data_IF_881835737601
#
_entry.id   IF_881835737601
#
_cell.length_a   1.000
_cell.length_b   1.000
_cell.length_c   1.000
_cell.angle_alpha   90.00
_cell.angle_beta   90.00
_cell.angle_gamma   90.00
#
_symmetry.space_group_name_H-M   'P 1'
#
loop_
_entity.id
_entity.type
_entity.pdbx_description
1 polymer ?
#
# COMPACT_ATOMS: atom_id res chain seq x y z
N UNK A 1 -3.04 -6.99 17.30
CA UNK A 1 -3.02 -5.31 16.66
C UNK A 1 -3.15 -4.41 17.30
N UNK A 2 -2.39 -3.25 16.48
CA UNK A 2 -2.41 -1.90 18.11
C UNK A 2 -2.74 -0.82 16.98
N UNK A 3 -3.52 -0.21 17.14
CA UNK A 3 -3.66 1.26 16.04
C UNK A 3 -3.58 2.67 17.06
N UNK A 4 -3.17 3.51 16.28
CA UNK A 4 -1.99 5.07 16.90
C UNK A 4 -3.17 6.19 16.03
N UNK A 5 -3.86 6.67 16.43
CA UNK A 5 -4.55 7.65 16.32
C UNK A 5 -3.61 8.78 15.76
N UNK A 6 -3.37 9.29 14.62
CA UNK A 6 -2.71 10.66 14.71
C UNK A 6 -1.92 10.92 12.91
N UNK A 7 -1.42 11.90 12.99
CA UNK A 7 -0.22 12.09 11.67
C UNK A 7 0.82 11.06 11.87
N UNK A 8 1.17 10.34 10.52
CA UNK A 8 2.22 9.15 10.57
C UNK A 8 3.50 9.55 10.91
N UNK A 9 4.00 10.62 10.46
CA UNK A 9 5.13 11.12 10.95
C UNK A 9 5.28 11.04 12.57
N UNK A 10 4.25 11.70 13.46
CA UNK A 10 3.95 11.86 14.77
C UNK A 10 4.24 10.44 15.56
N UNK A 11 3.17 9.56 14.50
CA UNK A 11 3.25 8.18 15.38
C UNK A 11 3.66 7.51 14.77
N UNK A 12 4.64 7.20 13.78
CA UNK A 12 5.56 6.61 13.65
C UNK A 12 7.17 6.82 15.15
N UNK A 13 6.90 7.85 15.79
CA UNK A 13 8.01 7.83 16.40
C UNK A 13 7.47 6.80 17.66
N UNK A 14 6.35 7.01 17.89
CA UNK A 14 5.90 5.56 19.18
C UNK A 14 6.05 3.92 18.68
N UNK A 15 6.93 3.69 17.23
CA UNK A 15 6.99 2.55 17.12
C UNK A 15 8.29 2.07 17.34
N UNK A 16 9.05 1.00 17.86
CA UNK A 16 10.23 0.86 18.50
C UNK A 16 11.09 0.15 16.90
N UNK A 17 12.49 1.15 17.48
CA UNK A 17 13.07 0.70 16.40
C UNK A 17 13.59 -0.59 15.77
N UNK A 18 13.90 -0.59 14.55
CA UNK A 18 14.05 -1.85 13.70
C UNK A 18 13.12 -3.21 14.59
N UNK A 19 12.07 -2.89 14.80
CA UNK A 19 10.98 -3.53 14.88
C UNK A 19 9.76 -4.11 14.05
N UNK A 20 9.78 -3.34 12.78
CA UNK A 20 8.70 -3.66 11.75
C UNK A 20 9.74 -4.69 10.78
N UNK A 21 9.08 -6.21 9.77
CA UNK A 21 9.03 -6.90 9.20
C UNK A 21 8.79 -6.21 7.82
N UNK A 22 7.40 -5.82 7.92
CA UNK A 22 6.90 -5.24 6.79
C UNK A 22 6.23 -3.83 6.89
N UNK A 23 6.36 -2.65 5.92
CA UNK A 23 5.37 -1.64 5.84
C UNK A 23 5.18 -2.09 4.93
N UNK A 24 3.20 -1.97 4.74
CA UNK A 24 2.68 -2.35 3.42
C UNK A 24 1.04 -1.17 3.76
N UNK A 25 1.65 -0.64 2.77
CA UNK A 25 0.86 1.13 2.91
C UNK A 25 0.37 2.06 1.53
N UNK A 26 -0.91 2.59 1.65
CA UNK A 26 -1.15 3.18 0.64
C UNK A 26 -1.45 4.92 0.67
N UNK A 27 -0.48 5.94 0.75
CA UNK A 27 -0.33 6.97 1.22
C UNK A 27 -1.81 8.01 0.53
N UNK A 28 -2.55 8.86 1.28
CA UNK A 28 -3.05 9.85 -0.30
C UNK A 28 -1.84 9.97 -1.36
N UNK A 29 -3.11 10.39 -2.55
CA UNK A 29 -2.64 10.31 -3.75
C UNK A 29 -3.01 11.41 -4.69
N UNK A 30 -2.59 12.38 -4.10
CA UNK A 30 -3.20 13.82 -4.12
C UNK A 30 -4.04 14.26 -4.93
N UNK A 31 -4.76 13.56 -5.32
CA UNK A 31 -6.47 13.38 -6.33
C UNK A 31 -7.18 14.47 -5.70
N UNK A 32 -7.09 15.92 -4.73
CA UNK A 32 -8.09 16.63 -4.60
C UNK A 32 -9.31 16.00 -3.50
N UNK A 33 -8.78 15.15 -3.02
CA UNK A 33 -10.15 14.38 -1.74
C UNK A 33 -10.02 15.67 -1.02
N UNK A 34 -10.81 15.77 -0.19
CA UNK A 34 -11.19 16.58 1.37
C UNK A 34 -10.51 15.75 2.05
N UNK A 35 -9.67 14.52 2.50
CA UNK A 35 -8.97 14.34 3.57
C UNK A 35 -7.68 14.59 3.19
N UNK A 36 -7.08 15.13 1.90
CA UNK A 36 -6.02 15.83 1.32
C UNK A 36 -5.67 17.42 1.57
N UNK A 37 -7.06 17.98 2.15
CA UNK A 37 -7.27 18.73 2.10
C UNK A 37 -5.96 19.99 3.14
N UNK A 38 -5.18 19.47 3.69
CA UNK A 38 -4.19 19.55 4.38
C UNK A 38 -2.56 20.16 3.64
N UNK A 39 -2.93 19.67 2.52
CA UNK A 39 -1.47 20.29 1.38
C UNK A 39 -1.80 21.36 0.57
N UNK A 40 -1.69 22.15 0.79
CA UNK A 40 -1.77 23.75 0.29
C UNK A 40 -1.43 23.58 -1.69
N UNK A 41 0.17 22.33 -1.71
CA UNK A 41 0.19 22.38 -2.97
C UNK A 41 1.02 20.97 -3.65
N UNK A 42 1.06 20.64 -4.78
CA UNK A 42 1.96 19.36 -4.61
C UNK A 42 3.20 19.49 -4.26
N UNK A 43 3.92 20.39 -4.05
CA UNK A 43 5.09 20.25 -3.99
C UNK A 43 5.59 20.09 -2.26
N UNK A 44 4.07 20.62 -1.72
CA UNK A 44 3.96 20.11 -0.09
C UNK A 44 3.71 18.59 0.10
N UNK A 45 3.15 18.02 -0.57
CA UNK A 45 2.80 17.17 -0.68
C UNK A 45 4.14 16.07 -0.73
N UNK A 46 4.72 16.19 -1.70
CA UNK A 46 6.29 15.62 -2.25
C UNK A 46 7.09 15.66 -1.07
N UNK A 47 7.47 16.76 -0.54
CA UNK A 47 8.08 16.95 0.86
C UNK A 47 7.73 16.44 2.05
N UNK A 48 6.48 15.89 2.39
CA UNK A 48 5.73 15.16 3.13
C UNK A 48 6.03 13.79 3.16
N UNK A 49 6.14 13.29 1.99
CA UNK A 49 6.22 12.16 1.07
C UNK A 49 7.99 12.08 1.62
N UNK A 50 8.87 12.61 1.29
CA UNK A 50 10.32 12.51 1.62
C UNK A 50 10.11 12.29 3.42
N UNK A 51 9.45 13.19 4.00
CA UNK A 51 9.60 13.20 5.31
C UNK A 51 9.16 11.65 6.12
N UNK A 52 7.91 11.24 5.56
CA UNK A 52 7.41 9.66 6.44
C UNK A 52 8.06 8.59 5.57
N UNK A 53 7.97 8.33 4.62
CA UNK A 53 9.08 7.49 4.33
C UNK A 53 10.91 7.40 4.39
N UNK A 54 11.06 8.61 4.82
CA UNK A 54 12.22 8.71 5.49
C UNK A 54 12.33 8.03 7.11
N UNK A 55 11.35 8.14 7.43
CA UNK A 55 11.09 7.92 9.12
C UNK A 55 11.04 6.76 9.30
N UNK A 56 10.67 5.91 7.95
CA UNK A 56 10.15 4.39 8.18
C UNK A 56 11.60 3.48 8.26
N UNK A 57 12.77 3.71 8.19
CA UNK A 57 14.03 3.54 8.50
C UNK A 57 14.52 3.70 9.45
N UNK A 58 13.62 3.80 10.33
CA UNK A 58 14.27 3.46 11.69
C UNK A 58 13.76 2.24 12.10
N UNK A 59 12.34 2.01 11.72
CA UNK A 59 11.34 1.35 12.67
C UNK A 59 11.47 0.13 11.62
N UNK A 60 11.89 -0.27 10.13
CA UNK A 60 11.86 -1.31 9.67
C UNK A 60 13.15 -2.09 9.90
N UNK A 61 13.16 -3.07 10.23
CA UNK A 61 14.28 -4.18 10.35
C UNK A 61 15.31 -4.26 8.84
N UNK A 62 16.57 -4.65 9.36
CA UNK A 62 17.54 -4.09 8.41
C UNK A 62 17.38 -5.42 7.14
N UNK A 63 16.64 -6.77 7.87
CA UNK A 63 16.12 -7.63 6.57
C UNK A 63 14.80 -7.12 6.11
N UNK A 64 14.20 -6.22 6.32
CA UNK A 64 13.04 -5.78 6.27
C UNK A 64 11.96 -5.28 4.97
N UNK A 65 10.85 -5.52 5.43
CA UNK A 65 10.31 -5.05 3.79
C UNK A 65 9.54 -3.25 4.02
N UNK A 66 9.60 -2.60 2.74
CA UNK A 66 8.82 -1.51 2.09
C UNK A 66 8.02 -1.66 1.07
N UNK A 67 6.73 -2.22 1.33
CA UNK A 67 5.91 -1.98 -0.06
C UNK A 67 4.65 -0.75 -0.01
N UNK A 68 4.94 -0.23 -1.35
CA UNK A 68 4.69 1.02 -1.05
C UNK A 68 3.32 1.09 -2.24
N UNK A 69 1.89 0.84 -2.32
CA UNK A 69 0.89 1.20 -3.14
C UNK A 69 0.73 2.21 -3.26
N UNK A 70 0.30 2.84 -4.98
CA UNK A 70 0.57 3.91 -5.71
C UNK A 70 0.23 3.53 -7.21
N UNK A 71 -0.89 4.73 -7.36
CA UNK A 71 -1.00 4.94 -8.93
C UNK A 71 -1.28 6.33 -9.42
N UNK A 72 -0.71 6.25 -11.14
CA UNK A 72 -0.68 7.97 -11.10
C UNK A 72 -2.47 7.86 -11.92
N UNK A 73 -2.86 9.18 -11.92
CA UNK A 73 -3.75 9.45 -12.03
C UNK A 73 -3.89 9.97 -13.36
N UNK A 74 -5.12 10.91 -14.00
CA UNK A 74 -4.99 11.51 -15.81
C UNK A 74 -4.42 12.47 -15.51
N UNK A 75 -4.62 13.47 -14.47
CA UNK A 75 -4.07 15.01 -14.45
C UNK A 75 -2.68 15.17 -13.92
N UNK A 76 -2.06 13.79 -13.42
CA UNK A 76 -0.84 13.64 -13.07
C UNK A 76 -0.23 12.14 -13.30
N UNK A 77 0.34 11.93 -14.81
CA UNK A 77 0.52 10.71 -15.26
C UNK A 77 2.23 10.24 -14.75
N UNK A 78 3.01 11.18 -13.97
CA UNK A 78 3.91 10.94 -13.11
C UNK A 78 3.84 10.38 -11.91
N UNK A 79 3.30 10.82 -11.52
CA UNK A 79 3.06 10.64 -9.54
C UNK A 79 3.58 9.80 -9.19
N UNK A 80 3.56 8.37 -9.53
CA UNK A 80 4.32 7.42 -8.86
C UNK A 80 5.37 7.17 -8.70
N UNK A 81 5.77 7.65 -9.72
CA UNK A 81 7.54 7.02 -9.88
C UNK A 81 7.82 8.43 -9.28
N UNK A 82 7.49 10.15 -9.69
CA UNK A 82 8.30 10.66 -8.52
C UNK A 82 8.20 10.14 -7.18
N UNK A 83 6.91 9.97 -6.52
CA UNK A 83 6.85 9.62 -4.90
C UNK A 83 8.02 8.48 -4.86
N UNK A 84 8.03 7.06 -6.13
CA UNK A 84 9.06 6.50 -6.31
C UNK A 84 10.79 6.62 -6.13
N UNK A 85 11.10 8.07 -6.83
CA UNK A 85 11.94 8.39 -7.18
C UNK A 85 12.43 9.34 -5.33
N UNK A 86 11.77 9.43 -5.11
CA UNK A 86 11.64 10.15 -3.52
C UNK A 86 11.93 9.13 -2.72
N UNK A 87 11.41 7.88 -2.52
CA UNK A 87 11.81 6.70 -1.69
C UNK A 87 13.69 6.21 -1.96
N UNK A 88 13.36 6.68 -3.32
CA UNK A 88 15.26 6.60 -3.50
C UNK A 88 16.32 6.16 -3.30
N UNK A 89 16.04 7.70 -2.51
CA UNK A 89 17.05 8.76 -1.80
C UNK A 89 17.55 7.91 -0.32
N UNK A 90 16.60 7.01 -0.15
CA UNK A 90 16.90 6.52 1.23
C UNK A 90 16.60 5.20 1.36
N UNK A 91 16.15 4.65 0.32
CA UNK A 91 15.62 3.30 0.28
C UNK A 91 16.37 2.41 -1.12
N UNK A 92 16.27 1.60 -1.44
CA UNK A 92 16.81 0.43 -2.86
C UNK A 92 15.65 -0.26 -2.96
N UNK A 93 14.93 0.52 -4.44
CA UNK A 93 14.05 -0.48 -5.17
C UNK A 93 14.69 -1.95 -5.74
N UNK A 94 13.67 -2.69 -4.82
CA UNK A 94 13.97 -4.13 -5.48
C UNK A 94 13.20 -4.92 -6.31
N UNK A 95 11.68 -4.57 -6.35
CA UNK A 95 11.00 -4.65 -8.01
C UNK A 95 10.04 -4.27 -7.19
N UNK A 96 9.33 -4.09 -9.01
CA UNK A 96 8.10 -2.99 -9.03
C UNK A 96 6.93 -4.40 -9.45
N UNK A 97 5.58 -4.64 -8.97
CA UNK A 97 4.79 -4.98 -9.30
C UNK A 97 3.40 -4.46 -9.44
N UNK A 98 3.03 -4.96 -10.63
CA UNK A 98 1.84 -4.19 -10.96
C UNK A 98 0.47 -5.23 -10.72
N UNK A 99 -0.64 -4.46 -9.85
CA UNK A 99 -1.96 -4.89 -9.90
C UNK A 99 -2.37 -4.27 -11.16
N UNK A 100 -2.77 -5.37 -11.87
CA UNK A 100 -4.45 -5.36 -12.84
C UNK A 100 -5.04 -5.61 -12.15
N UNK A 101 -5.96 -4.63 -12.67
CA UNK A 101 -7.28 -4.35 -11.86
C UNK A 101 -8.23 -4.63 -13.02
N UNK A 102 -9.21 -5.97 -13.45
CA UNK A 102 -9.08 -5.99 -14.27
C UNK A 102 -11.17 -5.58 -14.56
N UNK A 103 -11.56 -4.99 -13.51
CA UNK A 103 -12.52 -4.41 -13.03
C UNK A 103 -12.82 -3.41 -13.09
N UNK A 104 -12.06 -2.39 -13.20
CA UNK A 104 -12.20 -0.83 -12.90
C UNK A 104 -13.00 -0.23 -13.97
N UNK A 105 -13.95 0.66 -13.60
CA UNK A 105 -14.62 1.12 -14.46
C UNK A 105 -13.94 2.03 -15.55
N UNK A 106 -14.21 2.35 -16.73
CA UNK A 106 -14.08 2.49 -17.91
C UNK A 106 -13.66 3.65 -17.88
N UNK A 107 -13.15 4.52 -18.18
CA UNK A 107 -12.68 6.18 -18.37
C UNK A 107 -13.75 6.73 -19.16
N UNK A 108 -14.74 7.83 -18.37
CA UNK A 108 -15.56 8.49 -18.76
C UNK A 108 -15.06 9.60 -20.04
N UNK A 109 -14.13 9.36 -20.82
CA UNK A 109 -13.18 10.04 -22.08
C UNK A 109 -12.84 9.43 -23.26
N UNK A 110 -12.93 9.69 -24.26
CA UNK A 110 -12.41 9.40 -25.52
C UNK A 110 -10.25 9.94 -25.41
N UNK A 111 -10.21 10.71 -24.60
CA UNK A 111 -8.72 11.25 -24.68
C UNK A 111 -8.00 10.21 -24.02
N UNK A 112 -8.16 9.37 -23.22
CA UNK A 112 -7.60 8.78 -22.16
C UNK A 112 -7.80 7.23 -22.43
N UNK A 113 -7.13 6.36 -21.48
CA UNK A 113 -7.23 4.75 -21.79
C UNK A 113 -7.50 4.59 -20.18
N UNK A 114 -8.28 3.85 -20.23
CA UNK A 114 -8.74 3.78 -18.62
C UNK A 114 -7.44 2.98 -18.07
N UNK A 115 -6.94 3.62 -16.98
CA UNK A 115 -5.96 3.14 -16.07
C UNK A 115 -6.40 1.74 -15.50
N UNK A 116 -5.83 0.62 -15.58
CA UNK A 116 -5.78 -0.54 -15.34
C UNK A 116 -5.11 -1.26 -14.24
N UNK A 117 -4.81 -0.64 -13.55
CA UNK A 117 -3.35 -0.45 -12.84
C UNK A 117 -2.82 0.19 -11.48
N UNK A 118 -2.65 -0.90 -11.03
CA UNK A 118 -1.57 0.02 -9.90
C UNK A 118 -0.23 -0.64 -9.50
N UNK A 119 1.08 0.28 -8.79
CA UNK A 119 2.14 -0.14 -8.59
C UNK A 119 1.87 -0.74 -6.94
N UNK A 120 3.24 -1.79 -6.85
CA UNK A 120 3.49 -1.66 -5.80
C UNK A 120 4.65 -1.79 -5.76
N UNK A 121 5.45 -0.98 -5.15
CA UNK A 121 7.18 -0.77 -5.44
C UNK A 121 7.49 -1.24 -4.10
N UNK A 122 8.55 -2.00 -4.36
CA UNK A 122 9.05 -3.03 -3.45
C UNK A 122 10.46 -3.02 -3.35
N UNK A 123 10.44 -1.92 -1.87
CA UNK A 123 12.03 -1.81 -1.74
C UNK A 123 12.76 -2.19 -0.14
N UNK A 124 13.99 -2.18 -0.13
CA UNK A 124 14.13 -2.77 0.97
C UNK A 124 15.44 -1.49 1.32
N UNK A 125 16.12 -1.83 2.53
CA UNK A 125 17.21 -1.23 3.31
C UNK A 125 18.61 -1.68 1.85
N UNK A 126 19.63 -0.58 2.08
CA UNK A 126 20.30 -1.13 1.00
C UNK A 126 21.63 -1.86 0.95
N UNK A 127 21.55 -2.21 2.31
CA UNK A 127 22.37 -3.59 2.79
C UNK A 127 21.54 -4.80 2.79
N UNK A 128 20.20 -4.80 2.62
CA UNK A 128 19.87 -5.59 3.24
C UNK A 128 19.91 -7.24 2.74
N UNK A 129 19.60 -8.20 2.87
CA UNK A 129 19.43 -9.49 2.23
C UNK A 129 18.05 -10.36 2.52
N UNK A 130 17.03 -9.55 2.42
CA UNK A 130 15.39 -10.00 2.45
C UNK A 130 15.09 -10.79 1.33
N UNK A 131 14.31 -11.71 1.93
CA UNK A 131 13.78 -13.05 0.97
C UNK A 131 12.60 -12.70 0.79
N UNK A 132 11.47 -13.37 -0.02
CA UNK A 132 10.31 -13.57 -0.53
C UNK A 132 10.32 -15.15 -0.06
N UNK A 133 8.79 -15.13 0.26
CA UNK A 133 8.68 -16.76 0.77
C UNK A 133 7.11 -16.99 -0.54
N UNK A 134 7.69 -17.84 -1.32
CA UNK A 134 7.26 -18.42 -2.42
C UNK A 134 6.82 -19.46 -2.62
N UNK A 135 6.95 -20.55 -1.63
CA UNK A 135 6.26 -21.40 -1.95
C UNK A 135 5.09 -21.96 -1.76
N UNK A 136 4.43 -22.38 -2.56
CA UNK A 136 3.05 -22.77 -2.57
C UNK A 136 2.02 -21.43 -3.32
N UNK A 137 2.46 -20.94 -3.57
CA UNK A 137 1.67 -19.28 -3.33
C UNK A 137 0.90 -18.91 -4.54
N UNK A 138 1.63 -19.71 -5.78
CA UNK A 138 0.97 -19.39 -7.24
C UNK A 138 0.06 -20.60 -6.93
N UNK A 139 0.03 -21.90 -6.49
CA UNK A 139 -0.74 -22.63 -6.09
C UNK A 139 -2.08 -22.36 -5.61
N UNK A 140 -1.79 -21.65 -4.88
CA UNK A 140 -2.74 -21.00 -3.51
C UNK A 140 -4.01 -20.27 -4.48
N UNK A 141 -3.00 -19.13 -5.29
CA UNK A 141 -3.50 -18.38 -6.25
C UNK A 141 -3.53 -18.23 -7.37
N UNK A 142 -3.92 -19.22 -8.29
CA UNK A 142 -4.03 -19.41 -9.71
C UNK A 142 -4.49 -18.58 -10.29
N UNK A 143 -5.30 -17.79 -10.57
CA UNK A 143 -6.31 -16.60 -10.82
C UNK A 143 -5.46 -15.42 -10.86
N UNK A 144 -4.33 -14.97 -10.06
CA UNK A 144 -3.88 -13.96 -9.76
C UNK A 144 -2.35 -14.71 -10.78
N UNK A 145 -1.91 -15.25 -10.52
CA UNK A 145 -0.20 -15.51 -11.28
C UNK A 145 -0.41 -15.93 -12.94
N UNK A 146 -1.77 -16.63 -12.92
CA UNK A 146 -2.00 -17.32 -14.26
C UNK A 146 -0.91 -18.20 -14.60
N UNK A 147 0.07 -18.73 -13.64
CA UNK A 147 1.49 -19.76 -14.43
C UNK A 147 1.46 -20.11 -12.60
N UNK A 148 2.45 -21.21 -12.76
CA UNK A 148 2.82 -21.94 -11.68
C UNK A 148 4.01 -20.88 -10.98
N UNK A 149 4.40 -19.77 -11.25
CA UNK A 149 5.45 -18.97 -10.99
C UNK A 149 4.56 -17.95 -9.91
N UNK A 150 5.56 -17.00 -9.18
CA UNK A 150 4.81 -16.11 -8.42
C UNK A 150 5.93 -15.16 -9.20
N UNK A 151 5.33 -14.29 -10.23
CA UNK A 151 5.63 -13.16 -10.78
C UNK A 151 4.92 -11.94 -10.30
N UNK A 152 5.29 -11.13 -10.94
CA UNK A 152 5.24 -9.43 -10.90
C UNK A 152 3.94 -8.59 -11.62
N UNK A 153 3.61 -9.67 -12.00
CA UNK A 153 1.84 -9.29 -12.44
C UNK A 153 0.99 -10.24 -11.88
N UNK A 154 0.20 -9.04 -10.91
CA UNK A 154 -1.12 -9.14 -10.39
C UNK A 154 -2.28 -8.85 -10.94
N UNK A 155 -3.10 -10.20 -11.63
CA UNK A 155 -4.46 -9.62 -11.76
C UNK A 155 -5.54 -10.03 -10.19
N UNK A 156 -5.51 -8.83 -9.87
CA UNK A 156 -6.61 -9.02 -8.84
C UNK A 156 -7.84 -7.70 -9.00
N UNK A 157 -9.23 -8.07 -9.07
CA UNK A 157 -10.42 -7.18 -8.90
C UNK A 157 -10.42 -6.24 -7.74
N UNK A 158 -10.90 -5.35 -8.04
CA UNK A 158 -11.64 -4.67 -6.86
C UNK A 158 -12.42 -5.42 -5.76
N UNK A 159 -12.53 -5.46 -4.64
CA UNK A 159 -13.96 -5.37 -4.00
C UNK A 159 -14.85 -4.86 -4.12
N UNK A 160 -15.91 -5.41 -5.29
CA UNK A 160 -17.00 -4.63 -5.27
C UNK A 160 -17.84 -5.11 -4.01
N UNK A 161 -17.82 -4.13 -3.45
CA UNK A 161 -18.75 -3.87 -1.84
C UNK A 161 -20.46 -3.64 -2.48
N UNK A 162 -21.02 -4.89 -2.12
CA UNK A 162 -22.68 -4.41 -2.36
C UNK A 162 -23.25 -3.14 -1.94
N UNK A 163 -22.46 -2.49 -1.36
CA UNK A 163 -22.49 -1.34 -0.55
C UNK A 163 -22.38 -0.26 -1.52
N UNK A 164 -21.06 0.21 -2.62
CA UNK A 164 -20.65 0.70 -3.21
C UNK A 164 -21.53 0.65 -4.34
N UNK A 165 -22.64 -0.04 -4.74
CA UNK A 165 -23.34 0.17 -6.24
C UNK A 165 -24.64 0.62 -5.79
N UNK A 166 -24.84 1.33 -4.39
CA UNK A 166 -26.02 2.58 -4.49
C UNK A 166 -25.77 4.28 -3.98
N UNK A 167 -24.52 4.44 -3.70
CA UNK A 167 -24.06 5.52 -3.10
C UNK A 167 -22.95 5.97 -4.01
N UNK A 168 -22.87 6.31 -5.10
CA UNK A 168 -22.11 7.54 -6.16
C UNK A 168 -23.18 8.78 -5.82
N UNK A 169 -23.15 9.23 -4.00
CA UNK A 169 -23.81 10.07 -4.25
C UNK A 169 -22.29 11.29 -4.06
N UNK A 170 -22.20 12.21 -4.98
CA UNK A 170 -21.77 13.38 -5.37
C UNK A 170 -21.02 14.03 -3.57
N UNK A 171 -19.87 13.39 -3.75
CA UNK A 171 -19.06 14.42 -2.36
C UNK A 171 -18.32 13.20 -1.37
N UNK A 172 -18.93 11.64 -1.49
CA UNK A 172 -18.42 10.95 -0.45
C UNK A 172 -17.48 10.38 -0.71
N UNK A 173 -16.70 10.37 -0.48
CA UNK A 173 -15.12 9.32 -0.87
C UNK A 173 -15.51 8.24 -0.12
N UNK A 174 -15.53 6.92 -1.44
CA UNK A 174 -15.75 5.96 -0.50
C UNK A 174 -14.39 5.09 -0.08
N UNK A 175 -14.02 4.82 0.62
CA UNK A 175 -12.39 4.30 1.13
C UNK A 175 -12.44 3.32 0.37
N UNK A 176 -11.74 2.96 -0.37
CA UNK A 176 -12.15 1.65 -1.26
C UNK A 176 -10.67 0.84 -0.31
N UNK A 177 -11.05 0.21 0.77
CA UNK A 177 -9.66 -0.89 1.68
C UNK A 177 -9.29 -1.63 0.39
N UNK A 178 -8.11 -1.90 0.80
CA UNK A 178 -7.06 -2.88 0.03
C UNK A 178 -8.35 -4.04 -0.85
N UNK A 179 -8.26 -4.92 -1.54
CA UNK A 179 -9.05 -6.38 -1.89
C UNK A 179 -8.19 -7.41 -0.84
N UNK A 180 -8.89 -8.29 -0.39
CA UNK A 180 -8.70 -9.45 0.62
C UNK A 180 -7.50 -10.31 -0.03
N UNK A 181 -7.74 -10.71 -1.04
CA UNK A 181 -6.50 -11.39 -1.57
C UNK A 181 -4.95 -10.44 -2.04
N UNK A 182 -4.87 -9.18 -2.25
CA UNK A 182 -3.80 -8.57 -2.54
C UNK A 182 -3.09 -8.58 -1.06
N UNK A 183 -3.81 -8.16 0.24
CA UNK A 183 -3.17 -8.23 1.37
C UNK A 183 -2.56 -9.79 1.84
N UNK A 184 -3.75 -10.72 1.98
CA UNK A 184 -3.03 -12.16 2.07
C UNK A 184 -1.80 -12.48 0.95
N UNK A 185 -2.35 -12.25 -0.29
CA UNK A 185 -0.45 -12.55 -1.03
C UNK A 185 0.34 -11.71 -0.62
N UNK A 186 0.15 -10.24 -0.49
CA UNK A 186 1.71 -9.32 0.45
C UNK A 186 2.04 -9.77 1.60
N UNK A 187 1.04 -10.23 2.35
CA UNK A 187 1.10 -10.27 3.82
C UNK A 187 2.11 -11.91 3.59
N UNK A 188 1.73 -12.94 2.94
CA UNK A 188 2.57 -14.44 2.44
C UNK A 188 3.51 -14.40 2.15
N UNK A 189 4.14 -12.87 1.10
CA UNK A 189 5.20 -13.27 0.50
C UNK A 189 6.23 -12.26 0.82
N UNK A 190 5.67 -11.62 1.79
CA UNK A 190 6.94 -11.00 2.94
C UNK A 190 7.10 -10.85 4.05
N UNK A 191 6.40 -11.87 4.59
CA UNK A 191 6.48 -12.15 6.53
C UNK A 191 6.32 -13.81 6.12
N UNK A 192 6.72 -14.34 8.06
CA UNK A 192 6.41 -15.10 8.64
C UNK A 192 4.99 -14.87 9.40
N UNK A 193 4.93 -16.10 9.93
CA UNK A 193 3.71 -16.02 11.87
C UNK A 193 4.47 -15.21 12.70
N UNK A 194 3.88 -13.83 13.48
CA UNK A 194 4.63 -13.41 14.54
C UNK A 194 5.45 -12.45 13.72
N UNK A 195 5.56 -12.20 12.69
CA UNK A 195 6.41 -11.25 11.89
C UNK A 195 4.93 -9.84 12.23
N UNK A 196 5.82 -8.44 12.43
CA UNK A 196 5.16 -6.85 12.77
C UNK A 196 4.89 -6.62 10.98
N UNK A 197 3.77 -6.14 10.96
CA UNK A 197 3.45 -5.37 9.71
C UNK A 197 2.64 -3.84 10.19
N UNK A 198 3.40 -2.82 9.23
CA UNK A 198 3.04 -1.66 10.19
C UNK A 198 2.27 -0.96 8.37
N UNK A 199 1.24 -0.20 8.58
CA UNK A 199 0.60 0.55 7.54
C UNK A 199 0.06 1.81 8.23
N UNK A 200 0.82 2.45 7.86
CA UNK A 200 1.11 4.02 8.01
C UNK A 200 -0.24 4.92 7.70
N UNK A 201 -0.97 4.65 6.62
CA UNK A 201 -2.52 4.91 6.19
C UNK A 201 -3.64 3.87 6.36
N UNK A 202 -3.75 3.63 7.27
CA UNK A 202 -4.88 1.85 7.58
C UNK A 202 -6.50 2.53 7.44
N UNK A 203 -6.81 3.34 6.89
CA UNK A 203 -8.44 3.41 6.63
C UNK A 203 -9.01 2.25 7.20
N UNK A 204 -9.29 1.47 6.15
CA UNK A 204 -10.69 0.97 6.63
C UNK A 204 -9.68 -0.32 7.21
N UNK A 205 -8.46 -0.33 8.19
CA UNK A 205 -8.53 -1.72 8.79
C UNK A 205 -7.79 -2.64 7.93
N UNK A 206 -8.18 -3.12 6.93
CA UNK A 206 -7.71 -4.04 5.74
C UNK A 206 -6.44 -5.16 5.98
N UNK A 207 -5.83 -4.57 6.07
CA UNK A 207 -4.26 -4.63 6.30
C UNK A 207 -4.08 -5.08 7.81
N UNK A 208 -4.86 -4.58 8.71
CA UNK A 208 -4.35 -5.00 10.00
C UNK A 208 -5.60 -6.33 10.50
N UNK A 209 -6.65 -6.60 9.64
CA UNK A 209 -7.60 -7.58 9.70
C UNK A 209 -6.92 -8.94 9.08
N UNK A 210 -6.36 -9.11 8.23
CA UNK A 210 -5.63 -9.59 7.43
C UNK A 210 -4.61 -10.44 8.23
N UNK A 211 -3.75 -9.52 8.53
CA UNK A 211 -2.74 -9.72 9.46
C UNK A 211 -3.05 -10.96 10.41
N UNK A 212 -3.48 -10.17 11.31
CA UNK A 212 -4.02 -11.31 12.64
C UNK A 212 -4.55 -12.57 12.05
N UNK A 213 -5.54 -12.58 11.00
CA UNK A 213 -6.28 -13.97 10.19
C UNK A 213 -4.79 -15.18 10.00
N UNK A 214 -4.03 -14.39 9.59
CA UNK A 214 -2.35 -14.90 9.08
C UNK A 214 -1.90 -15.26 10.52
N UNK A 215 -1.76 -14.74 11.29
CA UNK A 215 -1.01 -14.88 12.63
C UNK A 215 -0.22 -14.21 12.30
N UNK A 216 0.06 -12.46 12.28
CA UNK A 216 1.12 -11.80 11.97
C UNK A 216 0.45 -10.80 13.05
N UNK A 217 1.63 -10.36 13.47
CA UNK A 217 1.37 -8.78 14.53
C UNK A 217 1.33 -7.53 13.48
N UNK A 218 0.27 -6.55 13.74
CA UNK A 218 0.33 -5.65 13.13
C UNK A 218 0.69 -3.98 13.66
N UNK A 219 0.74 -2.77 13.79
CA UNK A 219 0.71 -1.53 14.07
C UNK A 219 0.02 -1.07 12.58
N UNK A 220 -1.18 -0.09 12.73
CA UNK A 220 -2.04 0.77 12.09
C UNK A 220 -1.99 2.05 12.67
N UNK A 221 -1.74 2.80 11.61
CA UNK A 221 -1.74 4.52 11.72
C UNK A 221 -2.72 5.08 10.91
N UNK A 222 -3.48 6.01 11.50
CA UNK A 222 -4.23 6.74 10.52
C UNK A 222 -5.01 8.12 11.31
N UNK A 223 -4.85 9.56 10.92
CA UNK A 223 -6.10 10.61 11.34
C UNK A 223 -7.00 10.14 12.07
N UNK A 224 -7.80 9.71 10.77
CA UNK A 224 -9.31 9.01 11.69
C UNK A 224 -9.51 7.92 12.18
N UNK A 225 -10.48 7.43 13.18
CA UNK A 225 -10.63 6.29 13.58
C UNK A 225 -10.63 4.85 12.31
N UNK A 226 -9.84 4.31 12.93
CA UNK A 226 -9.95 2.87 11.66
C UNK A 226 -11.02 1.94 12.76
N UNK A 227 -12.19 1.82 11.87
CA UNK A 227 -13.04 0.59 12.16
C UNK A 227 -12.64 -0.71 12.44
N UNK A 228 -12.64 -1.38 13.46
CA UNK A 228 -11.85 -2.15 14.12
C UNK A 228 -13.02 -3.26 13.92
#
# INVERSE_FOLDING_TARGET
>A
MKVLQGDCIEMIKQVDDSSVDLVFTSPPYWKGFEYESYFNSYQQYLEWTKEWTRSLKRVVKDDGWFVLNISNDSETTIKAFEVMNICLKDWKLHDTIIWSIPNRQPANTHRQLTNQMEFLFVFRHKSANARYYKDGLAEEYPNVFGTKIVGNIWKIPFAVSKHSLKKVVKGTTGHSGFPRTLVEIVVKLFTKENDMILDCFGGTGSVGKIATELNRQSILIDRNEIPI
#
